data_IF_871235270346
#
_entry.id   IF_871235270346
#
_cell.length_a   1.000
_cell.length_b   1.000
_cell.length_c   1.000
_cell.angle_alpha   90.00
_cell.angle_beta   90.00
_cell.angle_gamma   90.00
#
_symmetry.space_group_name_H-M   'P 1'
#
loop_
_entity.id
_entity.type
_entity.pdbx_description
1 polymer ?
#
# COMPACT_ATOMS: atom_id res chain seq x y z
N UNK A 1 0.66 -11.47 7.97
CA UNK A 1 -0.01 -10.11 8.50
C UNK A 1 1.32 -8.67 9.38
N UNK A 2 2.01 -8.26 8.68
CA UNK A 2 2.80 -7.46 9.18
C UNK A 2 1.89 -6.29 9.56
N UNK A 3 1.75 -6.14 11.08
CA UNK A 3 1.13 -4.53 12.07
C UNK A 3 1.40 -3.70 11.07
N UNK A 4 0.26 -2.76 10.63
CA UNK A 4 0.21 -1.59 9.84
C UNK A 4 1.21 -0.86 10.96
N UNK A 5 1.11 -0.43 12.44
CA UNK A 5 1.87 0.45 13.02
C UNK A 5 3.40 -0.12 13.58
N UNK A 6 3.54 -1.49 12.79
CA UNK A 6 5.02 -1.84 12.85
C UNK A 6 5.49 -1.66 11.60
N UNK A 7 5.08 -1.30 10.32
CA UNK A 7 5.51 -1.14 9.13
C UNK A 7 6.29 0.56 9.05
N UNK A 8 5.45 1.40 9.28
CA UNK A 8 5.64 2.54 9.05
C UNK A 8 6.74 3.13 9.73
N UNK A 9 7.28 2.65 11.13
CA UNK A 9 8.71 2.93 11.95
C UNK A 9 9.92 1.97 10.97
N UNK A 10 9.89 1.10 10.55
CA UNK A 10 10.57 -0.21 10.09
C UNK A 10 11.24 0.46 9.03
N UNK A 11 10.20 0.92 7.59
CA UNK A 11 10.16 1.83 6.50
C UNK A 11 10.67 3.14 6.72
N UNK A 12 10.22 3.86 7.72
CA UNK A 12 11.52 5.23 7.54
C UNK A 12 12.89 4.72 8.64
N UNK A 13 13.28 3.94 9.65
CA UNK A 13 14.50 3.52 9.74
C UNK A 13 15.28 3.22 8.72
N UNK A 14 14.57 2.42 7.49
CA UNK A 14 15.63 2.07 6.42
C UNK A 14 15.99 3.17 5.53
N UNK A 15 14.96 4.41 5.63
CA UNK A 15 15.20 5.59 5.06
C UNK A 15 16.32 6.32 5.81
N UNK A 16 16.36 5.89 6.88
CA UNK A 16 17.26 7.24 7.65
C UNK A 16 18.59 6.12 7.38
N UNK A 17 18.58 4.83 7.37
CA UNK A 17 20.00 4.61 6.86
C UNK A 17 20.35 4.58 5.43
N UNK A 18 20.08 4.55 4.92
CA UNK A 18 20.00 4.97 3.36
C UNK A 18 20.70 6.70 3.02
N UNK A 19 20.10 7.74 3.83
CA UNK A 19 20.34 8.74 3.84
C UNK A 19 21.55 9.70 3.99
N UNK A 20 22.12 8.04 5.71
CA UNK A 20 23.19 8.00 6.28
C UNK A 20 23.94 7.49 5.02
N UNK A 21 24.01 6.58 4.51
CA UNK A 21 24.98 5.73 3.22
C UNK A 21 25.46 6.93 2.48
N UNK A 22 24.54 8.25 1.97
CA UNK A 22 24.10 9.04 0.95
C UNK A 22 25.11 10.23 1.04
N UNK A 23 25.21 10.41 2.49
CA UNK A 23 26.03 11.59 2.84
C UNK A 23 27.04 11.57 3.39
N UNK A 24 27.28 10.63 3.29
CA UNK A 24 28.61 9.97 3.09
C UNK A 24 29.41 10.13 5.04
N UNK A 25 28.82 9.91 5.73
CA UNK A 25 28.98 9.97 6.71
C UNK A 25 29.89 8.82 7.34
N UNK A 26 29.89 7.75 6.82
CA UNK A 26 31.08 6.45 6.75
C UNK A 26 32.51 6.88 5.40
N UNK A 27 33.24 6.84 5.82
CA UNK A 27 34.54 6.42 4.69
C UNK A 27 34.86 5.38 4.24
N UNK A 28 34.00 5.04 3.30
CA UNK A 28 33.92 3.60 2.79
C UNK A 28 34.32 3.97 1.21
N UNK A 29 35.71 3.76 1.10
CA UNK A 29 36.35 3.77 -0.40
C UNK A 29 35.31 2.98 -1.17
N UNK A 30 34.27 3.21 -1.60
CA UNK A 30 33.50 2.57 -2.37
C UNK A 30 33.88 3.38 -4.03
N UNK A 31 33.82 2.86 -5.19
CA UNK A 31 34.17 3.24 -6.38
C UNK A 31 32.91 3.84 -6.56
N UNK A 32 33.58 4.78 -7.23
CA UNK A 32 32.23 6.14 -8.03
C UNK A 32 31.02 5.45 -8.77
N UNK A 33 31.11 4.30 -9.10
CA UNK A 33 30.07 3.64 -9.60
C UNK A 33 29.28 2.76 -8.96
N UNK A 34 28.95 2.48 -7.82
CA UNK A 34 28.43 1.99 -6.44
C UNK A 34 27.45 2.85 -5.68
N UNK A 35 28.62 3.86 -5.75
CA UNK A 35 27.69 5.00 -4.97
C UNK A 35 26.49 5.44 -5.99
N UNK A 36 26.79 5.90 -7.28
CA UNK A 36 25.97 6.11 -8.54
C UNK A 36 24.57 4.79 -8.22
N UNK A 37 24.77 3.86 -8.35
CA UNK A 37 23.88 3.06 -8.18
C UNK A 37 22.93 3.09 -6.97
N UNK A 38 23.75 3.05 -5.21
CA UNK A 38 23.00 3.12 -4.36
C UNK A 38 22.30 4.61 -4.13
N UNK A 39 22.37 5.24 -4.93
CA UNK A 39 21.62 6.92 -5.19
C UNK A 39 20.29 7.16 -5.91
N UNK A 40 20.39 5.49 -6.77
CA UNK A 40 19.34 5.74 -7.75
C UNK A 40 17.56 4.35 -7.34
N UNK A 41 18.57 3.27 -6.35
CA UNK A 41 18.09 2.39 -5.35
C UNK A 41 16.30 2.61 -4.96
N UNK A 42 16.40 3.63 -4.65
CA UNK A 42 14.77 3.96 -3.99
C UNK A 42 14.36 4.44 -5.47
N UNK A 43 14.41 5.02 -5.94
CA UNK A 43 13.71 5.49 -7.55
C UNK A 43 13.52 4.06 -8.16
N UNK A 44 13.81 3.18 -8.47
CA UNK A 44 13.83 1.90 -8.53
C UNK A 44 12.79 1.10 -8.46
N UNK A 45 12.69 1.13 -6.69
CA UNK A 45 12.32 0.24 -5.97
C UNK A 45 10.58 0.88 -6.02
N UNK A 46 10.73 2.63 -6.13
CA UNK A 46 9.36 2.95 -6.01
C UNK A 46 8.89 2.80 -7.50
N UNK A 47 9.46 2.35 -8.89
CA UNK A 47 8.93 2.41 -9.96
C UNK A 47 8.75 0.72 -10.13
N UNK A 48 9.31 -0.19 -10.13
CA UNK A 48 8.94 -1.37 -9.72
C UNK A 48 7.44 -1.50 -8.79
N UNK A 49 7.20 -0.85 -7.58
CA UNK A 49 6.26 -0.76 -6.38
C UNK A 49 5.14 -0.66 -7.25
N UNK A 50 5.19 0.74 -8.24
CA UNK A 50 3.64 1.35 -9.03
C UNK A 50 3.78 0.10 -9.62
N UNK A 51 4.22 -0.51 -10.92
CA UNK A 51 4.05 -1.06 -11.97
C UNK A 51 3.83 -2.65 -11.03
N UNK A 52 4.03 -3.28 -10.23
CA UNK A 52 3.84 -4.37 -9.31
C UNK A 52 2.02 -4.03 -9.08
N UNK A 53 2.02 -2.79 -8.23
CA UNK A 53 0.81 -2.60 -7.75
C UNK A 53 -0.68 -2.37 -8.52
N UNK A 54 0.39 -1.75 -10.06
CA UNK A 54 -0.97 -1.58 -11.23
C UNK A 54 -0.96 -3.07 -11.78
N UNK A 55 0.14 -3.83 -12.46
CA UNK A 55 -0.53 -5.33 -12.76
C UNK A 55 -1.17 -6.30 -11.94
N UNK A 56 -0.90 -6.41 -10.42
CA UNK A 56 -1.57 -7.17 -9.43
C UNK A 56 -3.16 -6.70 -9.77
N UNK A 57 -3.61 -5.36 -9.73
CA UNK A 57 -4.91 -4.39 -9.68
C UNK A 57 -5.33 -4.86 -11.01
N UNK A 58 -4.92 -4.92 -12.11
CA UNK A 58 -5.47 -5.24 -13.55
C UNK A 58 -6.02 -6.98 -13.74
N UNK A 59 -4.84 -7.71 -12.77
CA UNK A 59 -4.82 -9.19 -12.70
C UNK A 59 -6.25 -9.20 -12.33
N UNK A 60 -6.09 -8.90 -11.07
CA UNK A 60 -7.93 -8.98 -10.08
C UNK A 60 -8.90 -8.51 -10.48
N UNK A 61 -8.83 -7.53 -11.54
CA UNK A 61 -10.19 -6.99 -11.92
C UNK A 61 -10.49 -7.72 -13.03
N UNK A 62 -9.61 -8.07 -14.12
CA UNK A 62 -9.48 -9.27 -15.19
C UNK A 62 -10.37 -10.25 -14.19
N UNK A 63 -9.24 -11.26 -13.41
CA UNK A 63 -9.92 -12.33 -13.10
C UNK A 63 -11.47 -12.29 -11.99
N UNK A 64 -11.76 -11.04 -11.25
CA UNK A 64 -13.05 -10.47 -10.96
C UNK A 64 -14.72 -10.86 -12.71
N UNK A 65 -14.09 -10.50 -12.85
CA UNK A 65 -14.76 -10.63 -14.38
C UNK A 65 -15.52 -12.03 -14.40
N UNK A 66 -13.92 -12.68 -14.91
CA UNK A 66 -14.40 -14.29 -15.45
C UNK A 66 -15.16 -15.17 -14.06
N UNK A 67 -15.83 -14.58 -12.91
CA UNK A 67 -16.34 -15.38 -11.55
C UNK A 67 -17.77 -14.92 -12.20
N UNK A 68 -18.80 -15.23 -12.44
CA UNK A 68 -20.09 -14.26 -12.44
C UNK A 68 -20.43 -15.03 -10.96
N UNK A 69 -20.56 -15.82 -10.34
CA UNK A 69 -20.95 -16.30 -9.14
C UNK A 69 -19.99 -15.04 -7.82
N UNK A 70 -18.84 -14.93 -8.07
CA UNK A 70 -17.95 -13.85 -6.63
C UNK A 70 -18.65 -12.58 -6.97
N UNK A 71 -18.98 -12.27 -8.31
CA UNK A 71 -19.80 -10.82 -8.12
C UNK A 71 -21.41 -10.91 -7.85
N UNK A 72 -21.84 -12.15 -7.92
CA UNK A 72 -23.19 -12.12 -6.90
C UNK A 72 -23.07 -11.99 -5.64
N UNK A 73 -22.15 -12.77 -5.11
CA UNK A 73 -22.13 -12.73 -3.23
C UNK A 73 -21.37 -11.67 -2.82
N UNK A 74 -20.72 -10.30 -3.71
CA UNK A 74 -20.07 -9.38 -3.66
C UNK A 74 -21.57 -8.40 -3.53
N UNK A 75 -21.96 -8.44 -4.75
CA UNK A 75 -22.85 -7.41 -5.03
C UNK A 75 -24.23 -7.57 -3.56
N UNK A 76 -24.70 -8.87 -2.86
CA UNK A 76 -25.19 -9.01 -2.14
C UNK A 76 -24.51 -8.83 -0.49
N UNK A 77 -23.76 -8.63 -0.26
CA UNK A 77 -22.37 -7.98 0.83
C UNK A 77 -22.69 -7.00 0.76
N UNK A 78 -22.29 -6.37 -0.21
CA UNK A 78 -22.93 -4.50 -0.32
C UNK A 78 -24.21 -4.23 -0.21
N UNK A 79 -25.18 -4.92 -0.65
CA UNK A 79 -26.45 -4.66 -0.44
C UNK A 79 -27.30 -5.05 1.13
N UNK A 80 -26.52 -5.89 1.89
CA UNK A 80 -26.62 -6.02 3.02
C UNK A 80 -26.28 -4.80 3.59
N UNK A 81 -24.50 -4.50 3.36
CA UNK A 81 -24.13 -3.30 4.14
C UNK A 81 -24.55 -1.99 4.37
N UNK A 82 -25.17 -1.92 3.08
CA UNK A 82 -26.06 -0.55 2.40
C UNK A 82 -27.75 -0.43 3.42
N UNK A 83 -28.20 -1.47 3.63
CA UNK A 83 -29.29 -1.59 4.31
C UNK A 83 -29.01 -1.46 5.93
N UNK A 84 -27.97 -2.05 6.09
CA UNK A 84 -27.83 -1.85 7.80
C UNK A 84 -27.33 -0.70 7.79
N UNK A 85 -26.32 -0.25 7.44
CA UNK A 85 -26.43 1.65 6.99
C UNK A 85 -27.28 2.30 6.93
N UNK A 86 -28.48 2.33 6.13
CA UNK A 86 -29.58 2.98 5.95
C UNK A 86 -30.31 2.57 7.49
N UNK A 87 -30.83 1.44 7.50
CA UNK A 87 -31.50 0.78 9.27
C UNK A 87 -30.58 1.74 10.01
N UNK A 88 -29.17 1.49 10.30
CA UNK A 88 -28.46 2.39 11.57
C UNK A 88 -29.19 3.95 11.56
N UNK A 89 -29.21 4.10 10.19
CA UNK A 89 -29.62 6.07 9.75
C UNK A 89 -30.54 6.60 10.33
N UNK A 90 -31.76 5.44 10.30
CA UNK A 90 -32.80 5.59 11.28
C UNK A 90 -33.02 5.69 12.54
N UNK A 91 -31.97 4.54 13.20
CA UNK A 91 -32.18 4.69 14.72
C UNK A 91 -31.01 5.64 15.37
N UNK A 92 -30.15 5.99 14.76
CA UNK A 92 -29.09 7.40 14.79
C UNK A 92 -30.66 8.67 15.00
N UNK A 93 -31.16 8.91 16.48
CA UNK A 93 -32.06 9.92 16.65
C UNK A 93 -30.47 11.16 16.80
N UNK A 94 -31.08 12.34 16.04
CA UNK A 94 -29.71 13.46 16.42
C UNK A 94 -29.43 13.51 17.70
N UNK A 95 -28.11 13.87 17.73
CA UNK A 95 -27.34 14.05 19.08
C UNK A 95 -27.51 16.01 19.34
N UNK A 96 -28.76 16.40 19.45
CA UNK A 96 -28.90 17.30 19.77
C UNK A 96 -28.78 17.26 21.46
N UNK A 97 -27.69 18.38 21.91
CA UNK A 97 -27.31 18.22 23.58
C UNK A 97 -25.65 17.53 23.73
#
# INVERSE_FOLDING_TARGET
MMNSKTFLPICFGVLILWMLIVLGLFPISLPTFLYKIIVIIPFIGIMLFGFYSLFYLIYKVINLKDCPQARIDLDREVERIQNDARYKSLFVKPKDQ
#
